data_IF_494287599294
#
_entry.id   IF_494287599294
#
_cell.length_a   1.000
_cell.length_b   1.000
_cell.length_c   1.000
_cell.angle_alpha   90.00
_cell.angle_beta   90.00
_cell.angle_gamma   90.00
#
_symmetry.space_group_name_H-M   'P 1'
#
loop_
_entity.id
_entity.type
_entity.pdbx_description
1 polymer ?
#
# COMPACT_ATOMS: atom_id res chain seq x y z
N UNK A 1 3.39 8.39 11.69
CA UNK A 1 3.38 7.44 11.17
C UNK A 1 3.71 7.68 9.45
N UNK A 2 4.63 6.80 8.94
CA UNK A 2 4.89 7.40 7.72
C UNK A 2 3.83 7.45 6.60
N UNK A 3 2.47 6.21 6.72
CA UNK A 3 1.57 6.25 5.94
C UNK A 3 0.77 6.79 5.67
N UNK A 4 0.79 7.90 6.54
CA UNK A 4 -0.49 9.25 6.87
C UNK A 4 0.12 10.52 5.77
N UNK A 5 1.12 10.24 6.11
CA UNK A 5 2.17 11.70 5.49
C UNK A 5 2.18 11.41 3.74
N UNK A 6 2.70 9.65 3.69
CA UNK A 6 2.75 9.50 2.28
C UNK A 6 1.78 9.60 1.32
N UNK A 7 -0.06 9.13 2.47
CA UNK A 7 -1.33 9.07 1.69
C UNK A 7 -1.49 10.51 1.24
N UNK A 8 -1.07 11.30 2.14
CA UNK A 8 -1.34 13.21 2.00
C UNK A 8 -0.55 13.59 0.06
N UNK A 9 0.78 13.37 0.73
CA UNK A 9 1.61 13.11 -1.19
C UNK A 9 1.38 12.63 -1.73
N UNK A 10 0.72 11.38 -1.68
CA UNK A 10 0.18 10.90 -2.95
C UNK A 10 -1.56 11.68 -3.05
N UNK A 11 -2.28 11.80 -2.74
CA UNK A 11 -3.45 13.11 -2.97
C UNK A 11 -2.96 13.91 -3.73
N UNK A 12 -1.96 14.95 -3.62
CA UNK A 12 -1.69 15.70 -4.25
C UNK A 12 -1.35 15.52 -5.89
N UNK A 13 -0.59 14.22 -6.15
CA UNK A 13 -0.23 13.88 -7.46
C UNK A 13 -1.17 13.33 -8.61
N UNK A 14 -1.25 13.94 -10.13
CA UNK A 14 -2.05 13.74 -11.07
C UNK A 14 -1.84 12.45 -12.10
N UNK A 15 -2.33 11.88 -12.20
CA UNK A 15 -1.96 10.95 -13.25
C UNK A 15 -1.56 11.39 -14.79
N UNK A 16 -1.15 10.83 -15.41
CA UNK A 16 -0.47 10.87 -16.67
C UNK A 16 0.80 12.22 -16.14
N UNK A 17 0.13 12.92 -15.86
CA UNK A 17 1.71 13.76 -14.66
C UNK A 17 2.77 12.86 -13.93
N UNK A 18 2.54 12.55 -12.72
CA UNK A 18 3.68 12.46 -11.84
C UNK A 18 3.43 11.03 -11.98
N UNK A 19 2.13 10.29 -12.09
CA UNK A 19 1.95 8.66 -12.01
C UNK A 19 1.41 8.27 -13.65
N UNK A 20 1.98 7.10 -13.66
CA UNK A 20 0.72 6.09 -14.64
C UNK A 20 0.85 4.85 -14.48
N UNK A 21 -0.82 4.31 -14.44
CA UNK A 21 -1.62 3.19 -14.04
C UNK A 21 -1.84 2.56 -15.25
N UNK A 22 -1.66 0.86 -14.72
CA UNK A 22 -2.78 -0.17 -15.87
C UNK A 22 -3.79 -0.66 -15.04
N UNK A 23 -4.71 -0.36 -15.08
CA UNK A 23 -5.44 -1.13 -13.96
C UNK A 23 -5.88 -2.92 -14.29
N UNK A 24 -5.85 -2.75 -15.84
CA UNK A 24 -5.98 -4.43 -16.04
C UNK A 24 -4.82 -5.35 -15.90
N UNK A 25 -3.55 -4.89 -15.67
CA UNK A 25 -2.11 -5.88 -15.13
C UNK A 25 -2.36 -4.94 -13.39
N UNK A 26 -2.75 -4.34 -12.88
CA UNK A 26 -2.82 -4.21 -11.19
C UNK A 26 -1.45 -3.32 -11.34
N UNK A 27 -0.63 -2.54 -12.37
CA UNK A 27 0.97 -1.98 -12.42
C UNK A 27 0.34 -0.76 -12.32
N UNK A 28 1.26 0.60 -11.73
CA UNK A 28 0.92 1.36 -11.41
C UNK A 28 2.83 2.10 -10.69
N UNK A 29 3.24 2.80 -11.32
CA UNK A 29 4.68 3.75 -11.37
C UNK A 29 4.89 5.33 -11.18
N UNK A 30 5.64 5.51 -10.94
CA UNK A 30 5.76 7.29 -10.68
C UNK A 30 6.68 7.04 -12.14
N UNK A 31 6.03 8.35 -12.56
CA UNK A 31 6.90 9.15 -13.75
C UNK A 31 8.31 9.90 -13.70
N UNK A 32 8.75 10.55 -14.37
CA UNK A 32 9.78 11.20 -13.84
C UNK A 32 9.43 12.90 -12.99
N UNK A 33 8.63 13.24 -13.24
CA UNK A 33 7.54 14.27 -12.44
C UNK A 33 7.26 14.25 -11.15
N UNK A 34 7.17 12.89 -10.84
CA UNK A 34 6.79 12.62 -9.62
C UNK A 34 7.76 11.85 -8.76
N UNK A 35 8.76 11.58 -9.51
CA UNK A 35 9.89 11.80 -8.59
C UNK A 35 10.53 12.54 -8.05
N UNK A 36 10.57 13.65 -8.68
CA UNK A 36 10.69 14.88 -8.48
C UNK A 36 10.19 15.94 -7.30
N UNK A 37 8.71 15.08 -7.76
CA UNK A 37 7.78 15.89 -6.84
C UNK A 37 8.10 15.31 -5.27
N UNK A 38 8.19 14.03 -4.96
CA UNK A 38 8.84 13.20 -3.94
C UNK A 38 9.81 13.64 -3.43
N UNK A 39 11.07 13.51 -4.00
CA UNK A 39 12.31 14.16 -3.41
C UNK A 39 12.45 15.26 -2.93
N UNK A 40 11.49 16.58 -3.88
CA UNK A 40 11.18 17.61 -3.21
C UNK A 40 10.13 18.26 -1.66
N UNK A 41 9.24 17.00 -1.68
CA UNK A 41 8.25 16.88 -0.51
C UNK A 41 9.00 16.33 0.24
N UNK A 42 9.81 15.02 -0.08
CA UNK A 42 10.35 14.65 1.49
C UNK A 42 11.77 15.05 1.54
N UNK A 43 11.95 15.76 1.14
CA UNK A 43 13.38 16.67 1.09
C UNK A 43 14.74 15.41 1.19
N UNK A 44 14.76 14.65 -0.17
CA UNK A 44 15.28 13.64 -0.36
C UNK A 44 16.02 14.10 -1.37
N UNK A 45 17.66 13.64 -2.06
CA UNK A 45 18.08 13.97 -2.91
C UNK A 45 17.98 12.53 -4.12
N UNK A 46 17.87 11.69 -3.57
CA UNK A 46 17.77 10.27 -4.56
C UNK A 46 16.88 8.99 -3.87
N UNK A 47 15.58 9.12 -4.63
CA UNK A 47 14.47 8.41 -4.31
C UNK A 47 14.53 7.17 -4.06
N UNK A 48 15.59 6.65 -4.96
CA UNK A 48 16.31 5.32 -5.08
C UNK A 48 17.46 4.49 -4.42
N UNK A 49 18.19 5.87 -3.63
CA UNK A 49 19.01 5.67 -2.61
C UNK A 49 18.76 4.29 -1.44
N UNK A 50 19.39 3.82 -0.73
CA UNK A 50 19.23 2.53 -0.16
C UNK A 50 18.54 3.32 1.00
N UNK A 51 19.18 4.11 1.53
CA UNK A 51 18.08 5.76 2.66
C UNK A 51 16.89 6.19 2.54
N UNK A 52 16.35 5.66 0.99
CA UNK A 52 15.07 6.21 0.79
C UNK A 52 14.19 5.23 0.11
N UNK A 53 14.98 3.69 0.55
CA UNK A 53 14.29 2.46 -0.01
C UNK A 53 12.74 2.42 0.65
N UNK A 54 12.44 2.43 1.64
CA UNK A 54 11.50 2.29 2.16
C UNK A 54 10.36 3.26 1.89
N UNK A 55 11.09 4.78 1.78
CA UNK A 55 9.81 5.74 1.60
C UNK A 55 9.30 5.66 -0.18
N UNK A 56 10.23 5.06 -0.93
CA UNK A 56 9.64 4.78 -2.31
C UNK A 56 8.68 3.65 -2.18
N UNK A 57 9.16 2.61 -1.54
CA UNK A 57 8.30 1.33 -1.21
C UNK A 57 6.64 1.62 -0.52
N UNK A 58 7.02 2.88 0.48
CA UNK A 58 5.54 2.99 0.51
C UNK A 58 4.70 4.24 0.05
N UNK A 59 5.44 4.90 -0.83
CA UNK A 59 4.63 5.47 -1.65
C UNK A 59 4.10 4.42 -2.59
N UNK A 60 4.92 3.57 -3.41
CA UNK A 60 4.39 2.65 -4.42
C UNK A 60 3.01 1.99 -3.57
N UNK A 61 2.77 1.85 -2.32
CA UNK A 61 2.06 1.14 -1.44
C UNK A 61 0.53 2.07 -1.19
N UNK A 62 0.85 3.25 -1.25
CA UNK A 62 0.04 4.28 -1.15
C UNK A 62 -0.69 4.66 -2.33
N UNK A 63 0.31 4.80 -3.82
CA UNK A 63 -0.57 4.85 -4.74
C UNK A 63 -1.30 3.49 -5.43
N UNK A 64 -0.95 2.50 -4.60
CA UNK A 64 -1.68 0.98 -5.03
C UNK A 64 -3.10 1.21 -4.00
N UNK A 65 -3.22 1.34 -3.15
CA UNK A 65 -4.31 1.33 -2.28
C UNK A 65 -5.19 2.52 -2.57
N UNK A 66 -4.47 3.54 -3.51
CA UNK A 66 -5.78 4.72 -3.66
C UNK A 66 -6.22 4.56 -5.06
N UNK A 67 -5.45 3.81 -5.65
CA UNK A 67 -6.12 3.78 -7.29
C UNK A 67 -6.17 2.63 -7.86
N UNK A 68 -5.59 1.49 -6.88
CA UNK A 68 -6.04 0.14 -7.50
C UNK A 68 -7.02 -0.97 -6.42
N UNK A 69 -7.41 0.10 -5.54
CA UNK A 69 -8.03 -0.81 -4.69
C UNK A 69 -9.25 0.24 -4.11
N UNK A 70 -10.87 -0.36 -4.43
CA UNK A 70 -11.91 0.42 -4.35
C UNK A 70 -12.73 0.06 -3.18
N UNK A 71 -12.84 1.06 -2.50
CA UNK A 71 -14.04 0.88 -1.85
C UNK A 71 -15.53 0.40 -1.90
N UNK A 72 -16.13 -0.64 -1.56
CA UNK A 72 -16.89 -1.80 -1.87
C UNK A 72 -16.91 -2.49 -2.91
N UNK A 73 -16.09 -2.50 -3.68
CA UNK A 73 -15.43 -3.17 -4.53
C UNK A 73 -14.05 -4.30 -4.04
N UNK A 74 -13.46 -3.88 -3.53
CA UNK A 74 -12.05 -4.80 -3.02
C UNK A 74 -12.49 -4.87 -1.78
N UNK A 75 -12.68 -3.81 -0.86
CA UNK A 75 -12.73 -3.82 0.20
C UNK A 75 -13.66 -2.91 0.96
N UNK A 76 -14.35 -3.11 2.45
CA UNK A 76 -15.38 -1.89 2.66
C UNK A 76 -14.67 -1.99 4.36
N UNK A 77 -15.18 -0.88 4.81
CA UNK A 77 -14.70 -0.17 6.36
C UNK A 77 -15.77 -0.72 6.72
N UNK A 78 -15.39 -1.64 8.46
CA UNK A 78 -16.89 -2.11 9.24
C UNK A 78 -16.10 -2.42 10.54
N UNK A 79 -16.79 -1.34 11.43
CA UNK A 79 -16.48 -1.73 12.88
C UNK A 79 -15.10 -0.58 12.77
N UNK A 80 -14.50 0.15 11.84
CA UNK A 80 -12.87 0.84 11.96
C UNK A 80 -11.93 -0.21 11.97
N UNK A 81 -12.24 -1.52 10.99
CA UNK A 81 -11.51 -2.78 10.36
C UNK A 81 -11.73 -2.55 8.55
N UNK A 82 -10.69 -2.57 8.17
CA UNK A 82 -10.51 -3.27 6.76
C UNK A 82 -10.98 -4.81 6.73
N UNK A 83 -12.03 -5.22 5.88
CA UNK A 83 -12.80 -5.91 5.78
C UNK A 83 -12.52 -6.57 3.55
N UNK A 84 -11.47 -7.52 3.38
CA UNK A 84 -10.97 -7.57 2.06
C UNK A 84 -12.57 -8.43 1.38
N UNK A 85 -12.75 -7.82 0.02
CA UNK A 85 -14.04 -8.51 -0.76
C UNK A 85 -13.33 -10.01 -1.67
N UNK A 86 -13.91 -10.78 -1.60
CA UNK A 86 -13.28 -11.80 -2.90
C UNK A 86 -14.52 -10.97 -4.07
N UNK A 87 -13.39 -10.95 -4.92
CA UNK A 87 -13.73 -10.56 -6.41
C UNK A 87 -14.88 -10.98 -7.62
N UNK A 88 -14.61 -12.56 -7.00
CA UNK A 88 -15.40 -13.56 -7.52
C UNK A 88 -16.59 -14.04 -7.41
N UNK A 89 -16.26 -14.10 -5.41
CA UNK A 89 -17.72 -14.63 -4.91
C UNK A 89 -18.68 -13.89 -4.37
N UNK A 90 -17.89 -12.39 -3.98
CA UNK A 90 -18.97 -11.53 -3.32
C UNK A 90 -18.71 -11.39 -1.73
N UNK A 91 -17.62 -12.76 -1.63
CA UNK A 91 -17.45 -13.08 0.41
C UNK A 91 -16.97 -11.92 1.13
N UNK A 92 -17.19 -11.87 2.04
CA UNK A 92 -16.51 -11.48 3.01
C UNK A 92 -15.03 -11.96 3.66
N UNK A 93 -13.89 -11.44 3.60
CA UNK A 93 -12.71 -12.37 4.10
C UNK A 93 -12.11 -11.91 5.11
N UNK A 94 -13.12 -12.00 6.41
CA UNK A 94 -13.18 -10.89 7.73
C UNK A 94 -11.50 -11.82 8.16
N UNK A 95 -10.40 -11.40 9.01
CA UNK A 95 -9.58 -11.56 9.95
C UNK A 95 -8.49 -11.78 8.46
N UNK A 96 -8.29 -11.25 7.20
CA UNK A 96 -7.50 -11.50 5.94
C UNK A 96 -6.88 -10.39 5.85
N UNK A 97 -5.78 -10.31 6.35
CA UNK A 97 -4.73 -8.95 5.85
C UNK A 97 -4.17 -9.38 4.70
N UNK A 98 -4.33 -8.40 4.26
CA UNK A 98 -3.28 -7.81 2.81
C UNK A 98 -1.50 -7.79 2.64
N UNK A 99 -0.81 -8.48 2.48
CA UNK A 99 0.67 -8.51 2.84
C UNK A 99 1.35 -7.16 2.00
N UNK A 100 2.69 -7.18 3.00
CA UNK A 100 3.82 -6.41 2.44
C UNK A 100 3.33 -5.17 2.60
N UNK A 101 2.87 -4.83 3.81
CA UNK A 101 1.90 -3.44 4.03
C UNK A 101 1.05 -2.82 3.23
N UNK A 102 0.41 -3.59 1.98
CA UNK A 102 -0.24 -2.84 1.52
C UNK A 102 -1.82 -2.54 1.85
N UNK A 103 -2.12 -3.41 3.62
CA UNK A 103 -3.31 -3.25 4.26
C UNK A 103 -3.11 -1.74 5.06
N UNK A 104 -1.91 -1.94 5.44
CA UNK A 104 -1.60 -0.56 5.90
C UNK A 104 -1.85 0.98 5.07
N UNK A 105 -1.59 0.57 3.85
CA UNK A 105 -1.61 1.73 3.32
C UNK A 105 -3.11 1.82 2.61
N UNK A 106 -4.51 0.96 2.73
CA UNK A 106 -5.51 0.89 2.59
C UNK A 106 -6.19 1.71 3.90
N UNK A 107 -5.70 1.39 5.40
CA UNK A 107 -5.93 1.93 6.49
C UNK A 107 -5.75 3.30 6.74
N UNK A 108 -4.79 3.82 6.16
CA UNK A 108 -4.24 5.08 5.77
C UNK A 108 -5.05 5.69 4.98
N UNK A 109 -5.12 5.24 3.68
CA UNK A 109 -6.01 5.75 2.78
C UNK A 109 -7.42 6.08 3.45
N UNK A 110 -8.02 5.47 4.06
CA UNK A 110 -9.51 5.73 4.87
C UNK A 110 -9.53 6.62 6.06
N UNK A 111 -8.44 7.28 6.46
CA UNK A 111 -8.01 7.81 7.90
C UNK A 111 -7.65 7.12 9.10
N UNK A 112 -8.10 5.69 9.06
CA UNK A 112 -8.32 4.89 10.23
C UNK A 112 -6.47 4.44 10.61
N UNK A 113 -6.61 4.35 12.22
CA UNK A 113 -5.90 4.20 12.66
C UNK A 113 -4.61 2.86 11.80
N UNK A 114 -3.50 2.93 11.62
CA UNK A 114 -2.54 1.84 10.69
C UNK A 114 -2.33 1.15 11.81
N UNK A 115 -3.02 -0.56 11.53
CA UNK A 115 -2.55 -1.56 12.51
C UNK A 115 -0.81 -2.13 12.41
N UNK A 116 -0.17 -2.16 13.54
CA UNK A 116 0.92 -2.84 13.37
C UNK A 116 1.04 -4.46 12.57
N UNK A 117 1.92 -3.74 11.42
CA UNK A 117 2.40 -5.37 11.42
C UNK A 117 3.16 -6.51 12.02
N UNK A 118 2.59 -7.55 12.52
CA UNK A 118 3.06 -8.98 12.77
C UNK A 118 3.82 -9.41 11.98
N UNK A 119 4.54 -9.36 11.69
CA UNK A 119 5.47 -10.17 10.71
C UNK A 119 6.43 -11.36 11.35
N UNK A 120 5.53 -12.16 10.34
CA UNK A 120 6.36 -13.63 10.79
C UNK A 120 7.99 -13.65 10.97
N UNK A 121 8.49 -13.77 11.83
CA UNK A 121 10.31 -13.82 11.09
C UNK A 121 10.62 -15.05 11.02
N UNK A 122 9.96 -15.95 11.02
CA UNK A 122 10.56 -17.85 10.83
C UNK A 122 9.34 -18.74 11.14
N UNK A 123 9.12 -19.20 9.92
CA UNK A 123 8.18 -20.58 10.13
C UNK A 123 8.59 -22.00 9.76
N UNK A 124 8.53 -22.73 10.83
CA UNK A 124 8.92 -24.36 10.17
C UNK A 124 7.77 -24.86 10.62
N UNK A 125 7.83 -26.11 9.12
CA UNK A 125 6.18 -27.37 9.86
C UNK A 125 7.07 -28.20 10.65
N UNK A 126 6.25 -28.82 11.41
CA UNK A 126 6.55 -29.54 12.05
C UNK A 126 6.82 -31.26 11.61
N UNK A 127 6.61 -31.13 10.88
CA UNK A 127 7.50 -32.58 9.86
C UNK A 127 8.57 -31.94 9.54
N UNK A 128 9.34 -30.98 9.37
CA UNK A 128 10.79 -30.39 8.87
C UNK A 128 11.53 -30.19 9.90
N UNK A 129 10.82 -29.77 11.04
CA UNK A 129 11.45 -29.66 12.70
C UNK A 129 11.88 -30.74 13.40
N UNK A 130 11.23 -31.50 12.66
CA UNK A 130 11.94 -33.46 13.88
C UNK A 130 12.31 -34.41 13.13
N UNK A 131 13.00 -34.11 11.37
CA UNK A 131 13.96 -34.56 10.55
C UNK A 131 15.34 -34.99 10.84
#
# INVERSE_FOLDING_TARGET
>A
NLFHIVKEFVDTLIEDVHFKMKKTKKEIWLLNQGIEAAQSYFNVEDLYSEQAMILVRNINLALRAQYLFESNVDYFVYNGDIVLIDRITGRMLPGTKLQAGLHQAIEAKEGMEVSTDKSVMATITFQNLFK
#
